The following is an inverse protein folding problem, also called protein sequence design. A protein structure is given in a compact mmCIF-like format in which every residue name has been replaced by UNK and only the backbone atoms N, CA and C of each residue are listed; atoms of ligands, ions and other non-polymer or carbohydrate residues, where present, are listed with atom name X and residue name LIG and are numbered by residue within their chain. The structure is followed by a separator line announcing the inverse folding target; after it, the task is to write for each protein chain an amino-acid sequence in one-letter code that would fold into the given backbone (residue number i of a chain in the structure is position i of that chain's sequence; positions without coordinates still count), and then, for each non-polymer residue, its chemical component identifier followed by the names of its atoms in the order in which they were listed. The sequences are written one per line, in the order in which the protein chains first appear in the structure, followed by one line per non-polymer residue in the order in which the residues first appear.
data_IF_488437142060
#
_entry.id   IF_488437142060
#
_cell.length_a   1.000
_cell.length_b   1.000
_cell.length_c   1.000
_cell.angle_alpha   90.00
_cell.angle_beta   90.00
_cell.angle_gamma   90.00
#
_symmetry.space_group_name_H-M   'P 1'
#
loop_
_entity.id
_entity.type
_entity.pdbx_description
1 polymer ?
#
# COMPACT_ATOMS: atom_id res chain seq x y z
N UNK A 1 -15.79 3.68 33.15
CA UNK A 1 -15.68 4.78 32.44
C UNK A 1 -14.51 5.60 32.09
N UNK A 2 -13.44 4.91 31.61
CA UNK A 2 -12.69 6.28 30.95
C UNK A 2 -12.60 5.79 29.90
N UNK A 3 -12.72 6.44 28.60
CA UNK A 3 -12.59 6.34 27.50
C UNK A 3 -11.45 6.44 26.88
N UNK A 4 -10.96 5.37 26.66
CA UNK A 4 -9.61 5.40 25.36
C UNK A 4 -10.00 6.29 24.32
N UNK A 5 -9.65 7.35 24.42
CA UNK A 5 -9.03 8.68 23.64
C UNK A 5 -7.60 8.10 23.01
N UNK A 6 -7.69 7.16 21.51
CA UNK A 6 -6.22 7.31 21.14
C UNK A 6 -5.96 8.54 20.79
N UNK A 7 -5.05 8.87 21.44
CA UNK A 7 -4.33 10.38 21.69
C UNK A 7 -3.92 10.60 20.00
N UNK A 8 -4.25 11.39 19.55
CA UNK A 8 -3.87 11.63 18.42
C UNK A 8 -2.19 11.88 18.37
N UNK A 9 -1.46 10.76 17.65
CA UNK A 9 -0.12 11.51 17.81
C UNK A 9 0.33 11.80 16.19
N UNK A 10 1.08 12.71 16.25
CA UNK A 10 1.73 13.47 14.62
C UNK A 10 2.64 12.47 14.20
N UNK A 11 3.00 12.34 15.29
CA UNK A 11 4.36 11.28 14.90
C UNK A 11 4.37 10.15 14.11
N UNK A 12 3.54 9.32 14.92
CA UNK A 12 3.42 7.77 14.54
C UNK A 12 1.28 7.77 14.84
N UNK A 13 0.79 8.41 13.68
CA UNK A 13 -0.99 8.23 13.99
C UNK A 13 -1.20 6.76 13.59
N UNK A 14 -2.25 6.69 14.25
CA UNK A 14 -2.55 5.20 14.26
C UNK A 14 -3.47 4.49 12.66
N UNK A 15 -3.53 5.36 12.28
CA UNK A 15 -4.19 4.94 10.43
C UNK A 15 -2.87 3.83 9.84
N UNK A 16 -1.92 3.45 11.07
CA UNK A 16 -0.92 2.92 10.03
C UNK A 16 -0.84 1.94 11.35
N UNK A 17 -1.51 1.60 12.12
CA UNK A 17 -1.85 0.74 12.78
C UNK A 17 -2.79 -0.37 12.94
N UNK A 18 -3.92 -0.20 11.93
CA UNK A 18 -4.87 -0.71 12.32
C UNK A 18 -5.35 -1.85 11.88
N UNK A 19 -4.25 -2.42 11.22
CA UNK A 19 -4.39 -3.54 10.01
C UNK A 19 -4.36 -5.50 11.54
N UNK A 20 -5.24 -5.49 10.58
CA UNK A 20 -5.50 -7.46 11.37
C UNK A 20 -4.46 -7.97 11.56
N UNK A 21 -3.23 -7.95 10.90
CA UNK A 21 -2.10 -8.88 11.15
C UNK A 21 -1.18 -8.31 12.60
N UNK A 22 -1.77 -6.69 12.73
CA UNK A 22 -0.61 -6.88 14.35
C UNK A 22 0.32 -5.99 13.71
N UNK A 23 0.74 -5.82 12.25
CA UNK A 23 1.84 -5.31 11.90
C UNK A 23 1.45 -3.89 11.88
N UNK A 24 2.34 -2.67 12.12
CA UNK A 24 2.29 -1.72 11.50
C UNK A 24 2.56 -1.32 10.16
N UNK A 25 3.14 -0.14 9.66
CA UNK A 25 2.65 -0.12 8.08
C UNK A 25 4.23 0.08 8.32
N UNK A 26 4.84 0.49 9.09
CA UNK A 26 6.45 1.31 8.96
C UNK A 26 7.37 -0.14 9.22
N UNK A 27 6.60 -1.23 9.87
CA UNK A 27 7.16 -2.47 9.76
C UNK A 27 7.65 -3.13 8.31
N UNK A 28 6.63 -2.93 6.91
CA UNK A 28 6.93 -3.55 6.37
C UNK A 28 7.41 -2.42 5.20
N UNK A 29 7.25 -0.82 5.24
CA UNK A 29 7.71 0.02 4.08
C UNK A 29 9.07 0.43 4.24
N UNK A 30 9.28 0.44 5.39
CA UNK A 30 10.84 0.66 5.77
C UNK A 30 12.10 0.36 4.75
N UNK A 31 11.53 -1.25 4.80
CA UNK A 31 11.98 -2.00 3.82
C UNK A 31 12.09 -2.25 2.15
N UNK A 32 11.39 -1.13 1.42
CA UNK A 32 11.05 -0.74 0.33
C UNK A 32 11.85 0.36 -0.39
N UNK A 33 11.75 0.12 -1.55
CA UNK A 33 12.19 1.14 -2.28
C UNK A 33 11.61 2.47 -2.07
N UNK A 34 11.79 3.63 -2.13
CA UNK A 34 10.94 4.83 -1.89
C UNK A 34 9.65 4.95 -2.45
N UNK A 35 9.57 4.65 -3.53
CA UNK A 35 8.16 4.97 -4.81
C UNK A 35 7.51 3.86 -3.97
N UNK A 36 7.68 2.41 -4.15
CA UNK A 36 6.89 1.22 -3.67
C UNK A 36 6.58 1.51 -1.96
N UNK A 37 7.59 1.97 -1.36
CA UNK A 37 6.95 2.00 0.26
C UNK A 37 6.12 3.06 0.55
N UNK A 38 6.39 4.25 -0.46
CA UNK A 38 4.98 5.15 0.09
C UNK A 38 4.02 4.62 -0.68
N UNK A 39 4.13 4.19 -1.93
CA UNK A 39 2.50 3.39 -2.71
C UNK A 39 1.53 2.48 -1.61
N UNK A 40 2.59 1.78 -0.99
CA UNK A 40 2.15 0.74 0.05
C UNK A 40 1.17 1.93 0.74
N UNK A 41 2.31 3.07 1.61
CA UNK A 41 1.97 3.59 3.05
C UNK A 41 0.36 4.01 2.75
N UNK A 42 0.21 4.64 1.21
CA UNK A 42 -1.02 5.57 0.81
C UNK A 42 -2.07 4.44 1.13
N UNK A 43 -1.44 3.43 0.04
CA UNK A 43 -3.03 2.09 0.20
C UNK A 43 -3.00 1.36 1.51
N UNK A 44 -2.01 1.49 2.31
CA UNK A 44 -2.51 1.34 3.77
C UNK A 44 -3.46 2.09 4.62
N UNK A 45 -3.46 2.91 4.12
CA UNK A 45 -4.60 4.13 4.75
C UNK A 45 -5.95 4.56 4.43
N UNK A 46 -5.87 4.27 3.10
CA UNK A 46 -7.00 4.99 1.94
C UNK A 46 -8.45 4.88 3.69
N UNK A 47 -8.88 3.43 3.79
CA UNK A 47 -9.98 3.48 4.52
C UNK A 47 -10.10 4.59 5.13
N UNK A 48 -8.81 5.07 6.06
CA UNK A 48 -8.82 5.26 7.15
C UNK A 48 -8.76 6.76 7.37
N UNK A 49 -8.15 7.23 6.34
CA UNK A 49 -7.48 8.53 5.65
C UNK A 49 -7.54 9.21 4.34
N UNK A 50 -7.91 10.26 3.93
CA UNK A 50 -7.79 10.78 2.59
C UNK A 50 -8.06 9.92 1.69
N UNK A 51 -8.92 8.76 1.81
CA UNK A 51 -9.97 7.96 0.64
C UNK A 51 -9.45 8.23 -0.50
N UNK A 52 -9.89 8.93 -1.81
CA UNK A 52 -9.43 9.14 -3.07
C UNK A 52 -8.50 9.50 -3.26
N UNK A 53 -8.09 10.53 -2.31
CA UNK A 53 -6.86 11.09 -2.19
C UNK A 53 -5.61 9.97 -1.90
N UNK A 54 -5.36 9.20 -0.94
CA UNK A 54 -4.71 8.51 -1.15
C UNK A 54 -4.26 7.30 -1.73
N UNK A 55 -5.54 7.09 -2.76
CA UNK A 55 -5.12 6.28 -3.57
C UNK A 55 -4.26 7.33 -5.09
N UNK A 56 -4.78 8.18 -5.39
CA UNK A 56 -4.04 8.86 -6.44
C UNK A 56 -2.51 9.35 -6.18
N UNK A 57 -2.28 9.49 -4.62
CA UNK A 57 -0.39 9.52 -4.33
C UNK A 57 -0.45 8.37 -4.79
N UNK A 58 -0.82 7.02 -4.05
CA UNK A 58 0.01 5.37 -4.79
C UNK A 58 0.34 6.06 -6.05
N UNK A 59 -1.21 6.09 -6.86
CA UNK A 59 -0.66 5.79 -8.42
C UNK A 59 0.84 6.77 -8.79
N UNK A 60 0.57 8.18 -7.99
CA UNK A 60 1.46 9.05 -8.27
C UNK A 60 3.14 8.46 -8.36
N UNK A 61 3.41 8.13 -6.80
CA UNK A 61 4.17 6.98 -6.50
C UNK A 61 4.83 6.25 -7.51
N UNK A 62 3.43 5.58 -8.54
CA UNK A 62 3.87 4.13 -9.08
C UNK A 62 4.20 4.52 -10.50
N UNK A 63 3.65 5.89 -11.25
CA UNK A 63 3.97 6.34 -12.36
C UNK A 63 5.48 6.89 -11.97
N UNK A 64 5.62 7.89 -11.28
CA UNK A 64 7.35 8.06 -11.00
C UNK A 64 7.99 6.92 -11.18
N UNK A 65 7.85 6.00 -10.17
CA UNK A 65 8.46 4.89 -10.17
C UNK A 65 8.49 4.38 -11.52
N UNK A 66 7.58 3.53 -12.46
CA UNK A 66 7.80 3.83 -13.84
C UNK A 66 8.76 4.60 -14.16
N UNK A 67 8.44 5.52 -14.89
CA UNK A 67 9.11 6.72 -15.57
C UNK A 67 10.46 6.89 -15.53
N UNK A 68 11.18 6.91 -14.19
CA UNK A 68 12.65 7.17 -14.00
C UNK A 68 13.47 6.07 -12.86
N UNK A 69 12.75 5.05 -12.37
CA UNK A 69 13.52 3.86 -11.73
C UNK A 69 13.99 2.71 -12.08
N UNK A 70 12.94 2.27 -13.40
CA UNK A 70 13.15 0.92 -14.40
C UNK A 70 14.76 -0.17 -13.73
N UNK A 71 15.21 0.61 -14.10
CA UNK A 71 16.43 -0.13 -13.83
C UNK A 71 16.94 -0.92 -12.78
N UNK A 72 16.69 -0.27 -11.11
CA UNK A 72 17.03 -0.73 -9.92
C UNK A 72 16.14 -1.02 -9.57
N UNK A 73 14.59 -1.70 -9.69
CA UNK A 73 13.95 -1.82 -9.25
C UNK A 73 13.68 -3.63 -9.18
N UNK A 74 14.65 -4.14 -9.44
CA UNK A 74 14.57 -6.09 -9.60
C UNK A 74 14.43 -6.51 -8.52
N UNK A 75 14.88 -6.42 -7.15
CA UNK A 75 14.42 -7.20 -5.81
C UNK A 75 13.93 -5.97 -4.67
N UNK A 76 12.76 -6.30 -4.67
CA UNK A 76 11.87 -5.91 -3.21
C UNK A 76 12.68 -6.04 -1.76
N UNK A 77 13.65 -5.96 -0.91
CA UNK A 77 14.21 -6.26 0.38
C UNK A 77 13.42 -6.61 1.28
N UNK A 78 12.23 -6.69 0.90
CA UNK A 78 11.32 -7.57 2.08
C UNK A 78 10.88 -8.93 1.82
N UNK A 79 10.94 -9.72 2.54
CA UNK A 79 11.38 -11.16 2.90
C UNK A 79 10.15 -11.35 3.93
N UNK A 80 8.89 -10.82 3.26
CA UNK A 80 7.25 -11.49 3.28
C UNK A 80 7.35 -12.74 2.83
N UNK A 81 6.80 -13.99 3.64
CA UNK A 81 6.06 -15.25 3.01
C UNK A 81 4.37 -15.06 2.84
N UNK A 82 3.89 -15.85 2.19
CA UNK A 82 2.77 -15.76 1.12
C UNK A 82 1.94 -15.42 2.24
N UNK A 83 2.05 -16.25 3.31
CA UNK A 83 1.26 -16.10 4.63
C UNK A 83 0.57 -14.96 5.23
N UNK A 84 1.67 -14.16 5.60
CA UNK A 84 2.02 -13.20 5.84
C UNK A 84 1.12 -12.16 5.24
N UNK A 85 1.76 -12.09 3.88
CA UNK A 85 1.19 -11.32 2.59
C UNK A 85 -0.45 -11.49 2.61
N UNK A 86 -1.14 -12.32 2.80
CA UNK A 86 -2.45 -12.90 2.78
C UNK A 86 -3.51 -12.43 4.03
N UNK A 87 -2.44 -12.31 4.97
CA UNK A 87 -2.84 -11.58 6.75
C UNK A 87 -2.86 -10.14 6.28
N UNK A 88 -2.04 -9.90 5.70
CA UNK A 88 -1.92 -8.22 5.32
C UNK A 88 -3.15 -7.86 4.87
N UNK A 89 -3.05 -8.38 3.41
CA UNK A 89 -4.30 -8.11 2.74
C UNK A 89 -5.89 -8.36 3.23
N UNK A 90 -5.73 -9.37 3.99
CA UNK A 90 -7.50 -9.65 4.75
C UNK A 90 -7.91 -8.19 5.31
N UNK A 91 -7.07 -7.30 5.91
CA UNK A 91 -7.18 -5.97 6.31
C UNK A 91 -8.04 -5.06 5.92
N UNK A 92 -8.26 -5.31 3.95
CA UNK A 92 -8.60 -4.36 3.53
C UNK A 92 -9.91 -4.68 2.49
N UNK A 93 -11.08 -4.03 2.01
CA UNK A 93 -12.32 -4.37 1.91
C UNK A 93 -12.10 -4.84 0.18
N UNK A 94 -11.61 -3.78 0.03
CA UNK A 94 -11.46 -4.17 -2.01
C UNK A 94 -10.71 -4.74 -2.37
N UNK A 95 -11.21 -5.54 -3.21
CA UNK A 95 -10.21 -6.96 -3.69
C UNK A 95 -9.81 -6.34 -4.64
N UNK A 96 -9.20 -5.11 -5.53
CA UNK A 96 -8.79 -4.52 -5.99
C UNK A 96 -7.39 -3.54 -5.59
N UNK A 97 -7.65 -3.28 -4.25
CA UNK A 97 -6.59 -2.77 -3.68
C UNK A 97 -5.97 -4.21 -3.12
N UNK A 98 -6.78 -5.67 -2.19
CA UNK A 98 -5.36 -6.55 -1.95
C UNK A 98 -4.97 -7.17 -2.91
N UNK A 99 -5.60 -6.92 -4.22
CA UNK A 99 -4.53 -7.46 -5.27
C UNK A 99 -3.36 -6.85 -5.69
N UNK A 100 -3.52 -6.00 -5.72
CA UNK A 100 -2.10 -4.31 -5.57
C UNK A 100 -1.30 -4.58 -4.56
N UNK A 101 -1.49 -4.97 -3.30
CA UNK A 101 -0.49 -4.77 -2.41
C UNK A 101 0.01 -6.68 -1.98
N UNK A 102 -0.04 -7.38 -2.71
CA UNK A 102 -0.31 -8.71 -2.93
C UNK A 102 1.31 -8.45 -4.10
N UNK A 103 0.94 -7.88 -5.17
CA UNK A 103 1.64 -7.62 -5.86
C UNK A 103 2.78 -6.74 -5.46
N UNK A 104 2.77 -5.58 -4.50
CA UNK A 104 3.97 -4.59 -4.07
C UNK A 104 4.65 -5.21 -3.12
N UNK A 105 4.13 -6.24 -2.45
CA UNK A 105 4.67 -6.93 -0.85
C UNK A 105 5.26 -8.25 -1.46
N UNK A 106 5.06 -8.79 -2.58
CA UNK A 106 5.49 -9.74 -2.74
C UNK A 106 6.78 -9.61 -3.98
N UNK A 107 8.14 -9.55 -2.73
CA UNK A 107 9.60 -9.80 -3.42
C UNK A 107 10.07 -10.76 -4.33
N UNK A 108 9.38 -11.80 -4.33
CA UNK A 108 9.33 -12.92 -6.26
C UNK A 108 8.93 -12.07 -7.11
N UNK A 109 8.11 -10.90 -7.32
CA UNK A 109 7.62 -10.22 -8.43
C UNK A 109 8.31 -9.25 -8.94
N UNK A 110 9.50 -8.81 -9.96
CA UNK A 110 9.83 -7.60 -10.51
C UNK A 110 8.70 -6.58 -10.58
N UNK A 111 9.20 -5.41 -10.33
CA UNK A 111 8.26 -4.01 -10.50
C UNK A 111 8.35 -3.50 -12.29
N UNK A 112 8.54 -4.07 -13.14
CA UNK A 112 8.31 -4.03 -14.45
C UNK A 112 7.46 -3.42 -14.77
N UNK A 113 7.66 -2.06 -16.07
CA UNK A 113 6.53 -1.61 -16.18
C UNK A 113 5.19 -1.91 -17.12
N UNK A 114 5.50 -3.82 -16.48
CA UNK A 114 4.01 -4.25 -17.03
C UNK A 114 3.17 -4.17 -15.88
N UNK A 115 4.11 -4.94 -15.00
CA UNK A 115 3.50 -5.20 -13.64
C UNK A 115 3.22 -3.83 -12.94
N UNK A 116 4.21 -2.76 -13.29
CA UNK A 116 3.17 -1.69 -12.40
C UNK A 116 2.16 -1.12 -12.98
N UNK A 117 2.31 -1.15 -14.21
CA UNK A 117 0.82 -0.68 -15.24
C UNK A 117 0.03 -1.60 -14.63
N UNK A 118 -0.22 -2.69 -14.26
CA UNK A 118 -1.70 -3.25 -13.78
C UNK A 118 -1.69 -3.02 -12.31
N UNK A 119 -0.82 -3.09 -11.76
CA UNK A 119 -1.12 -2.35 -10.20
C UNK A 119 -1.90 -1.16 -10.26
N UNK A 120 -1.12 -0.14 -11.06
CA UNK A 120 -1.85 1.58 -10.81
C UNK A 120 -3.60 1.08 -12.15
N UNK A 121 -3.07 0.37 -12.77
CA UNK A 121 -4.86 -0.19 -12.95
C UNK A 121 -5.87 -0.77 -11.94
N UNK A 122 -5.35 -1.86 -11.38
CA UNK A 122 -6.61 -1.68 -10.28
C UNK A 122 -6.41 -0.65 -9.59
N UNK A 123 -5.69 0.20 -8.99
CA UNK A 123 -6.25 1.35 -8.15
C UNK A 123 -6.92 2.07 -8.95
N UNK A 124 -6.45 2.37 -10.11
CA UNK A 124 -7.54 3.72 -10.70
C UNK A 124 -8.85 2.92 -11.00
N UNK A 125 -8.75 1.36 -10.83
CA UNK A 125 -10.63 0.91 -11.27
C UNK A 125 -10.88 0.99 -9.83
N UNK A 126 -10.36 0.82 -8.47
CA UNK A 126 -10.91 0.99 -7.15
C UNK A 126 -11.15 2.87 -7.20
N UNK A 127 -10.40 4.06 -7.65
CA UNK A 127 -11.12 5.51 -8.08
C UNK A 127 -12.04 5.31 -8.37
N UNK A 128 -12.56 5.02 -9.59
CA UNK A 128 -13.64 4.58 -10.50
C UNK A 128 -14.89 3.75 -9.68
N UNK A 129 -14.29 3.17 -8.77
CA UNK A 129 -15.43 2.43 -7.88
C UNK A 129 -16.16 3.33 -7.05
N UNK A 130 -14.84 4.09 -6.29
CA UNK A 130 -15.21 5.09 -5.31
C UNK A 130 -16.02 6.25 -5.76
N UNK A 131 -15.74 6.77 -6.72
CA UNK A 131 -15.77 8.04 -7.81
C UNK A 131 -17.68 7.85 -8.21
N UNK A 132 -18.41 6.67 -8.17
CA UNK A 132 -19.68 6.34 -8.58
C UNK A 132 -20.53 6.46 -7.46
N UNK A 133 -20.16 6.58 -6.24
CA UNK A 133 -20.74 7.00 -4.75
C UNK A 133 -20.78 8.10 -4.29
#
# INVERSE_FOLDING_TARGET
MSENLEKHDPINPSHYKKNPSGLECIHITRHMGFNTGNAVKYLWRYEEKDLIIALKKAVWYLEDLKEHHYISAMFPIVALDGGMIEEIVSGFHSENIQQALRFLLNSRLPMTPLNLQYVIGLINKEIEELGKF
#
